data_IF_199098826144
#
_entry.id   IF_199098826144
#
_cell.length_a   1.000
_cell.length_b   1.000
_cell.length_c   1.000
_cell.angle_alpha   90.00
_cell.angle_beta   90.00
_cell.angle_gamma   90.00
#
_symmetry.space_group_name_H-M   'P 1'
#
loop_
_entity.id
_entity.type
_entity.pdbx_description
1 polymer ?
#
# COMPACT_ATOMS: atom_id res chain seq x y z
N UNK A 1 -58.26 18.95 28.45
CA UNK A 1 -56.96 18.13 28.53
C UNK A 1 -56.56 18.38 27.12
N UNK A 2 -55.95 19.13 26.95
CA UNK A 2 -55.00 19.38 25.63
C UNK A 2 -54.08 18.76 25.55
N UNK A 3 -54.08 17.80 25.36
CA UNK A 3 -53.03 17.01 24.58
C UNK A 3 -52.22 17.23 23.15
N UNK A 4 -50.77 17.82 23.77
CA UNK A 4 -49.87 18.88 23.42
C UNK A 4 -49.20 18.27 22.06
N UNK A 5 -49.74 19.25 21.21
CA UNK A 5 -48.98 19.13 19.83
C UNK A 5 -47.42 18.58 19.77
N UNK A 6 -46.56 17.84 19.64
CA UNK A 6 -45.65 18.46 17.77
C UNK A 6 -44.53 18.54 18.79
N UNK A 7 -43.71 16.97 19.10
CA UNK A 7 -41.93 17.56 18.98
C UNK A 7 -41.43 18.00 17.79
N UNK A 8 -41.24 19.61 17.78
CA UNK A 8 -41.07 19.81 16.12
C UNK A 8 -39.48 19.42 16.26
N UNK A 9 -39.09 18.89 14.77
CA UNK A 9 -37.67 18.29 15.01
C UNK A 9 -36.72 19.40 15.51
N UNK A 10 -35.62 19.04 15.92
CA UNK A 10 -34.40 19.66 15.55
C UNK A 10 -33.90 19.93 14.83
N UNK A 11 -33.26 21.25 13.97
CA UNK A 11 -33.22 21.59 12.64
C UNK A 11 -31.79 21.38 12.57
N UNK A 12 -31.15 20.39 11.49
CA UNK A 12 -29.78 20.29 11.45
C UNK A 12 -29.40 21.34 11.44
N UNK A 13 -28.12 21.36 11.80
CA UNK A 13 -26.82 22.54 12.43
C UNK A 13 -26.72 23.06 10.60
N UNK A 14 -26.36 24.51 10.92
CA UNK A 14 -25.66 25.47 9.77
C UNK A 14 -24.45 24.49 8.61
N UNK A 15 -23.52 23.34 9.62
CA UNK A 15 -22.54 22.62 9.19
C UNK A 15 -23.46 21.43 8.55
N UNK A 16 -24.03 21.14 9.21
CA UNK A 16 -24.66 19.56 8.34
C UNK A 16 -25.63 19.70 7.39
N UNK A 17 -26.22 21.35 7.44
CA UNK A 17 -27.09 21.67 5.94
C UNK A 17 -26.01 21.31 4.73
N UNK A 18 -24.85 22.38 4.96
CA UNK A 18 -23.55 22.56 4.05
C UNK A 18 -23.30 21.57 3.12
N UNK A 19 -22.74 20.63 4.69
CA UNK A 19 -21.97 19.35 3.98
C UNK A 19 -23.14 18.72 3.02
N UNK A 20 -24.78 18.52 3.56
CA UNK A 20 -25.79 17.66 3.28
C UNK A 20 -25.92 18.02 1.54
N UNK A 21 -25.67 19.88 1.34
CA UNK A 21 -25.70 20.19 -0.20
C UNK A 21 -24.41 19.94 -0.75
N UNK A 22 -23.22 19.76 -0.07
CA UNK A 22 -22.01 19.86 -1.06
C UNK A 22 -22.42 18.04 -1.36
N UNK A 23 -22.28 17.68 -0.42
CA UNK A 23 -22.44 15.64 -0.65
C UNK A 23 -23.75 15.25 -1.86
N UNK A 24 -25.19 16.05 -1.54
CA UNK A 24 -26.15 15.81 -2.63
C UNK A 24 -25.60 16.55 -4.11
N UNK A 25 -24.40 17.26 -4.17
CA UNK A 25 -23.82 17.92 -5.53
C UNK A 25 -22.99 16.40 -6.04
N UNK A 26 -21.57 16.58 -5.18
CA UNK A 26 -21.20 15.38 -5.08
C UNK A 26 -21.48 14.02 -5.85
N UNK A 27 -22.53 13.35 -5.12
CA UNK A 27 -23.38 12.06 -5.86
C UNK A 27 -24.16 12.71 -7.16
N UNK A 28 -24.52 13.75 -7.21
CA UNK A 28 -25.42 13.83 -8.70
C UNK A 28 -24.10 14.05 -9.84
N UNK A 29 -22.42 14.82 -9.37
CA UNK A 29 -21.12 14.52 -10.48
C UNK A 29 -21.04 13.66 -10.60
N UNK A 30 -21.12 12.74 -9.56
CA UNK A 30 -20.27 10.82 -9.74
C UNK A 30 -21.37 10.18 -10.30
N UNK A 31 -22.51 10.54 -10.04
CA UNK A 31 -23.62 9.44 -10.34
C UNK A 31 -23.26 9.89 -12.18
N UNK A 32 -23.47 11.32 -12.88
CA UNK A 32 -23.74 11.67 -14.31
C UNK A 32 -22.23 11.28 -14.89
N UNK A 33 -20.97 10.74 -14.24
CA UNK A 33 -19.92 10.34 -14.58
C UNK A 33 -19.45 8.78 -14.50
N UNK A 34 -20.54 8.57 -13.45
CA UNK A 34 -20.16 6.80 -13.87
C UNK A 34 -20.40 5.91 -15.48
N UNK A 35 -19.47 5.40 -15.53
CA UNK A 35 -19.24 4.28 -16.63
C UNK A 35 -20.87 3.48 -16.47
N UNK A 36 -20.97 2.43 -17.48
CA UNK A 36 -21.99 1.65 -17.29
C UNK A 36 -21.80 0.27 -16.48
N UNK A 37 -20.47 0.24 -16.52
CA UNK A 37 -19.82 -0.82 -15.37
C UNK A 37 -19.07 -0.41 -14.46
N UNK A 38 -19.03 -0.07 -12.61
CA UNK A 38 -18.21 0.26 -11.78
C UNK A 38 -17.90 -0.36 -10.96
N UNK A 39 -16.71 -0.62 -10.21
CA UNK A 39 -16.80 -1.51 -9.26
C UNK A 39 -17.73 -1.19 -7.79
N UNK A 40 -18.65 -2.35 -7.52
CA UNK A 40 -19.77 -1.89 -6.91
C UNK A 40 -18.76 -1.71 -5.19
N UNK A 41 -18.17 -2.40 -4.92
CA UNK A 41 -16.91 -2.14 -3.59
C UNK A 41 -16.82 -0.67 -3.74
N UNK A 42 -16.22 -0.31 -4.82
CA UNK A 42 -15.90 1.15 -4.90
C UNK A 42 -16.63 2.23 -4.43
N UNK A 43 -17.75 1.82 -5.59
CA UNK A 43 -19.17 2.89 -5.15
C UNK A 43 -20.05 2.72 -3.48
N UNK A 44 -19.71 2.03 -3.44
CA UNK A 44 -20.43 1.72 -1.67
C UNK A 44 -19.64 2.74 -0.77
N UNK A 45 -17.91 2.32 -0.76
CA UNK A 45 -17.42 2.58 0.13
C UNK A 45 -17.53 4.81 -0.50
N UNK A 46 -17.49 4.71 -1.67
CA UNK A 46 -18.22 6.26 -1.89
C UNK A 46 -18.98 7.34 -1.10
N UNK A 47 -20.59 6.08 -1.72
CA UNK A 47 -21.55 6.69 -1.02
C UNK A 47 -21.37 6.76 0.20
N UNK A 48 -20.81 6.11 1.40
CA UNK A 48 -20.23 5.61 2.95
C UNK A 48 -19.32 6.85 3.22
N UNK A 49 -18.70 7.57 2.58
CA UNK A 49 -18.06 8.37 2.79
C UNK A 49 -18.33 9.87 3.52
N UNK A 50 -17.67 10.55 4.51
CA UNK A 50 -18.17 11.60 5.14
C UNK A 50 -18.92 12.75 4.16
N UNK A 51 -17.51 13.04 3.44
CA UNK A 51 -17.53 13.62 2.08
C UNK A 51 -17.44 12.50 0.65
N UNK A 52 -18.70 12.80 0.13
CA UNK A 52 -19.15 12.02 -1.16
C UNK A 52 -17.64 12.10 -2.39
N UNK A 53 -17.01 11.42 -2.79
CA UNK A 53 -15.92 11.95 -4.02
C UNK A 53 -16.95 12.23 -5.25
N UNK A 54 -16.36 13.01 -6.03
CA UNK A 54 -17.75 13.68 -7.34
C UNK A 54 -17.00 13.16 -8.48
N UNK A 55 -15.81 12.41 -8.53
CA UNK A 55 -15.37 11.68 -9.66
C UNK A 55 -15.35 10.03 -9.32
N UNK A 56 -15.38 9.14 -10.71
CA UNK A 56 -15.48 7.85 -10.75
C UNK A 56 -14.24 7.66 -9.94
N UNK A 57 -12.70 8.91 -10.59
CA UNK A 57 -11.45 8.20 -10.67
C UNK A 57 -11.06 8.87 -8.65
N UNK A 58 -11.09 9.29 -8.47
CA UNK A 58 -11.34 10.06 -6.48
C UNK A 58 -12.03 8.67 -6.16
N UNK A 59 -13.44 8.49 -6.41
CA UNK A 59 -13.67 7.05 -5.64
C UNK A 59 -12.82 6.08 -5.99
N UNK A 60 -12.20 5.29 -6.96
CA UNK A 60 -10.95 4.73 -6.90
C UNK A 60 -9.70 5.05 -6.21
N UNK A 61 -9.66 6.04 -6.43
CA UNK A 61 -8.23 6.66 -5.06
C UNK A 61 -8.78 6.35 -3.63
N UNK A 62 -9.59 6.82 -3.45
CA UNK A 62 -10.21 6.89 -1.91
C UNK A 62 -10.17 5.20 -1.63
N UNK A 63 -10.81 4.59 -2.10
CA UNK A 63 -11.28 2.91 -2.25
C UNK A 63 -9.90 2.47 -2.22
N UNK A 64 -8.68 3.05 -2.66
CA UNK A 64 -7.25 1.70 -2.15
C UNK A 64 -6.49 2.33 -1.33
N UNK A 65 -7.21 3.81 -1.45
CA UNK A 65 -6.17 4.75 0.42
C UNK A 65 -6.75 4.12 1.85
N UNK A 66 -8.17 3.70 1.34
CA UNK A 66 -8.67 2.68 2.49
C UNK A 66 -8.50 1.24 2.55
N UNK A 67 -7.80 0.76 1.82
CA UNK A 67 -7.68 -0.47 1.74
C UNK A 67 -6.03 -0.91 1.44
N UNK A 68 -5.09 -0.51 2.51
CA UNK A 68 -3.64 -0.80 1.82
C UNK A 68 -3.44 -2.58 2.09
N UNK A 69 -3.65 -3.22 2.62
CA UNK A 69 -3.44 -4.25 2.65
C UNK A 69 -4.13 -5.03 1.31
N UNK A 70 -5.34 -4.80 0.64
CA UNK A 70 -5.73 -5.41 -0.56
C UNK A 70 -4.76 -4.69 -1.65
N UNK A 71 -4.60 -3.71 -1.50
CA UNK A 71 -3.18 -3.20 -2.37
C UNK A 71 -1.45 -3.80 -2.36
N UNK A 72 -1.36 -4.38 -1.42
CA UNK A 72 -0.36 -4.66 -1.15
C UNK A 72 -0.35 -6.26 -2.12
N UNK A 73 -1.78 -7.18 -1.93
CA UNK A 73 -1.80 -8.65 -1.93
C UNK A 73 -2.08 -8.27 -3.83
N UNK A 74 -2.81 -7.47 -4.31
CA UNK A 74 -3.34 -6.95 -5.44
C UNK A 74 -1.68 -6.76 -6.59
N UNK A 75 -1.14 -5.42 -5.91
CA UNK A 75 0.14 -5.28 -6.30
C UNK A 75 1.17 -6.31 -6.60
N UNK A 76 1.12 -7.50 -5.23
CA UNK A 76 1.72 -8.09 -5.46
C UNK A 76 1.46 -9.76 -6.41
N UNK A 77 0.37 -9.85 -6.72
CA UNK A 77 0.11 -10.83 -7.51
C UNK A 77 -0.20 -10.04 -8.92
N UNK A 78 -0.10 -9.01 -9.00
CA UNK A 78 0.03 -8.59 -10.53
C UNK A 78 2.12 -8.28 -10.73
N UNK A 79 2.92 -8.59 -9.83
CA UNK A 79 3.80 -8.35 -10.40
C UNK A 79 4.54 -10.09 -10.32
N UNK A 80 3.58 -10.70 -9.33
CA UNK A 80 4.24 -12.17 -10.03
C UNK A 80 3.28 -12.77 -11.53
N UNK A 81 2.58 -11.96 -11.97
CA UNK A 81 2.08 -12.24 -13.51
C UNK A 81 2.88 -11.70 -14.08
N UNK A 82 3.69 -10.87 -13.63
CA UNK A 82 4.77 -9.78 -14.74
C UNK A 82 6.29 -10.63 -15.09
N UNK A 83 6.04 -11.58 -13.74
CA UNK A 83 7.40 -11.90 -13.58
C UNK A 83 8.78 -10.61 -13.51
N UNK A 84 10.61 -11.14 -13.11
CA UNK A 84 11.48 -10.55 -13.68
C UNK A 84 11.50 -9.99 -15.01
N UNK A 85 12.01 -9.04 -15.51
CA UNK A 85 12.76 -8.78 -16.73
C UNK A 85 13.88 -9.88 -16.72
N UNK A 86 13.65 -10.27 -18.13
CA UNK A 86 14.93 -11.22 -18.18
C UNK A 86 16.73 -10.94 -18.10
N UNK A 87 17.75 -11.51 -17.20
CA UNK A 87 18.64 -10.91 -16.75
C UNK A 87 18.23 -9.82 -15.84
N UNK A 88 17.56 -9.49 -15.16
CA UNK A 88 17.22 -8.51 -14.02
C UNK A 88 17.60 -9.29 -13.13
N UNK A 89 18.52 -8.25 -12.02
CA UNK A 89 19.07 -8.67 -10.68
C UNK A 89 18.71 -7.75 -10.15
N UNK A 90 18.37 -7.38 -8.14
CA UNK A 90 17.87 -6.77 -7.22
C UNK A 90 19.58 -5.93 -7.10
N UNK A 91 20.06 -5.15 -7.62
CA UNK A 91 20.67 -3.95 -7.42
C UNK A 91 20.75 -2.65 -6.71
N UNK A 92 21.75 -2.11 -6.18
CA UNK A 92 21.95 -0.83 -5.77
C UNK A 92 23.02 0.02 -6.32
N UNK A 93 22.55 0.96 -6.27
CA UNK A 93 23.22 2.88 -6.89
C UNK A 93 23.01 3.88 -6.06
N UNK A 94 23.91 5.07 -6.63
CA UNK A 94 23.50 6.23 -5.76
C UNK A 94 23.49 7.01 -6.60
N UNK A 95 23.11 6.48 -7.97
CA UNK A 95 22.76 7.16 -9.22
C UNK A 95 21.49 7.49 -9.43
N UNK A 96 21.02 8.00 -8.78
CA UNK A 96 19.30 8.31 -9.27
C UNK A 96 18.98 8.30 -10.85
N UNK A 97 19.31 8.65 -11.57
CA UNK A 97 19.17 8.47 -12.89
C UNK A 97 18.86 7.13 -13.43
N UNK A 98 19.06 6.30 -12.72
CA UNK A 98 19.29 5.08 -13.39
C UNK A 98 17.83 4.09 -13.12
N UNK A 99 17.21 4.91 -11.73
CA UNK A 99 15.58 4.43 -11.44
C UNK A 99 16.00 3.02 -10.11
N UNK A 100 17.14 3.11 -9.98
CA UNK A 100 17.65 1.47 -9.08
C UNK A 100 17.00 1.97 -7.77
N UNK A 101 17.04 1.96 -6.46
CA UNK A 101 17.08 2.19 -5.52
C UNK A 101 18.32 2.26 -4.42
N UNK A 102 18.46 3.50 -3.46
CA UNK A 102 20.23 4.02 -3.35
C UNK A 102 20.32 2.94 -1.92
N UNK A 103 18.65 1.87 -1.26
CA UNK A 103 19.09 1.20 -0.45
C UNK A 103 18.50 0.32 -0.48
N UNK A 104 18.68 -0.86 0.19
CA UNK A 104 17.61 -2.29 0.45
C UNK A 104 16.64 -1.74 1.69
N UNK A 105 16.44 -0.71 1.55
CA UNK A 105 15.44 -0.64 2.91
C UNK A 105 14.03 -0.03 1.35
N UNK A 106 14.16 0.30 -0.17
CA UNK A 106 13.27 0.61 -0.92
C UNK A 106 13.03 -0.40 -1.88
N UNK A 107 11.42 -1.37 -1.80
CA UNK A 107 11.63 -2.70 -2.60
C UNK A 107 12.21 -2.40 -4.22
N UNK A 108 12.85 -3.66 -4.15
CA UNK A 108 12.68 -4.08 -5.58
C UNK A 108 11.53 -3.29 -6.82
N UNK A 109 12.04 -2.62 -7.55
CA UNK A 109 10.99 -2.62 -7.99
C UNK A 109 11.99 -2.22 -10.11
N UNK A 110 11.82 -3.23 -10.83
CA UNK A 110 12.46 -2.95 -11.70
C UNK A 110 12.08 -2.70 -12.84
N UNK A 111 11.05 -2.34 -13.22
CA UNK A 111 9.84 -2.01 -14.10
C UNK A 111 10.02 0.07 -13.26
N UNK A 112 10.67 0.12 -12.84
CA UNK A 112 10.97 1.72 -12.80
C UNK A 112 12.58 1.88 -12.69
N UNK A 113 13.30 0.98 -13.30
CA UNK A 113 14.62 0.73 -13.82
C UNK A 113 14.65 1.21 -15.80
N UNK A 114 15.48 2.33 -15.97
CA UNK A 114 15.24 2.97 -17.00
C UNK A 114 15.44 1.38 -18.53
N UNK A 115 16.27 0.66 -17.88
CA UNK A 115 16.79 -0.42 -18.77
C UNK A 115 15.78 -1.69 -18.94
N UNK A 116 14.42 -1.37 -18.19
CA UNK A 116 13.11 -2.40 -18.10
C UNK A 116 11.87 -1.72 -17.80
N UNK A 117 11.88 -0.52 -18.32
CA UNK A 117 10.67 0.09 -18.71
C UNK A 117 10.33 -0.21 -19.57
N UNK A 118 8.81 -0.57 -19.10
CA UNK A 118 7.95 -0.71 -20.25
C UNK A 118 7.34 0.69 -20.67
N UNK A 119 7.25 1.62 -20.27
CA UNK A 119 7.10 2.88 -21.19
C UNK A 119 5.45 3.43 -20.81
N UNK A 120 4.98 4.05 -21.92
CA UNK A 120 3.66 4.41 -21.17
C UNK A 120 2.62 3.40 -21.57
N UNK A 121 1.64 3.58 -20.34
CA UNK A 121 0.60 2.36 -20.45
C UNK A 121 0.72 1.25 -19.18
N UNK A 122 2.08 1.05 -18.94
CA UNK A 122 2.54 0.00 -18.19
C UNK A 122 2.43 0.35 -16.78
N UNK A 123 2.14 -0.07 -15.76
CA UNK A 123 2.43 0.40 -14.18
C UNK A 123 4.09 0.14 -14.28
N UNK A 124 4.70 0.98 -13.90
CA UNK A 124 6.08 0.78 -13.20
C UNK A 124 6.62 -0.15 -11.85
N UNK A 125 5.58 -0.34 -11.04
CA UNK A 125 5.63 -1.08 -9.91
C UNK A 125 5.62 -2.38 -10.31
N UNK A 126 4.44 -2.51 -11.14
CA UNK A 126 4.30 -4.53 -11.21
C UNK A 126 4.50 -4.79 -12.56
N UNK A 127 4.05 -4.07 -14.00
CA UNK A 127 4.77 -4.36 -15.26
C UNK A 127 3.63 -4.59 -15.62
N UNK A 128 2.42 -4.72 -15.02
CA UNK A 128 1.30 -5.05 -15.67
C UNK A 128 0.54 -3.69 -16.87
N UNK A 129 -0.29 -3.84 -17.91
CA UNK A 129 -1.53 -2.61 -18.47
C UNK A 129 -1.76 -1.74 -17.38
N UNK A 130 -2.00 -0.68 -17.51
CA UNK A 130 -2.82 0.19 -16.20
C UNK A 130 -3.93 0.38 -17.44
N UNK A 131 -5.21 0.62 -17.07
CA UNK A 131 -6.79 0.83 -17.46
C UNK A 131 -6.67 2.40 -17.55
N UNK A 132 -8.10 2.10 -17.85
CA UNK A 132 -8.93 3.69 -17.23
C UNK A 132 -9.08 3.54 -15.86
N UNK A 133 -8.80 5.05 -15.02
CA UNK A 133 -8.66 5.72 -13.97
C UNK A 133 -7.73 4.88 -13.25
N UNK A 134 -6.77 4.40 -13.80
CA UNK A 134 -5.72 3.26 -12.65
C UNK A 134 -6.09 2.06 -12.29
N UNK A 135 -6.94 1.60 -12.59
CA UNK A 135 -7.54 0.05 -12.77
C UNK A 135 -6.48 -0.78 -13.15
N UNK A 136 -7.01 -2.15 -12.39
CA UNK A 136 -5.73 -2.96 -12.90
C UNK A 136 -6.63 -4.34 -13.82
N UNK A 137 -7.51 -4.00 -14.54
CA UNK A 137 -8.20 -4.40 -15.45
C UNK A 137 -9.16 -3.56 -16.64
N UNK A 138 -9.21 -4.19 -17.71
CA UNK A 138 -9.89 -3.35 -18.58
C UNK A 138 -11.31 -3.76 -18.52
N UNK A 139 -12.05 -3.16 -17.77
CA UNK A 139 -13.39 -3.17 -17.51
C UNK A 139 -14.73 -2.50 -18.13
N UNK A 140 -13.45 -2.02 -19.08
CA UNK A 140 -14.25 -0.90 -20.31
C UNK A 140 -14.09 -0.92 -21.35
N UNK A 141 -13.57 -1.93 -21.81
CA UNK A 141 -12.86 -2.45 -23.21
C UNK A 141 -12.06 -1.03 -23.94
N UNK A 142 -11.42 -0.12 -22.77
CA UNK A 142 -11.43 1.43 -23.44
C UNK A 142 -9.93 0.80 -23.82
N UNK A 143 -9.16 0.13 -24.05
CA UNK A 143 -7.67 -0.49 -23.96
C UNK A 143 -7.13 0.03 -22.95
N UNK A 144 -5.54 -0.27 -22.99
CA UNK A 144 -4.58 0.62 -21.90
C UNK A 144 -4.39 2.46 -22.25
N UNK A 145 -4.25 2.63 -21.23
CA UNK A 145 -4.49 4.23 -21.05
C UNK A 145 -2.69 4.50 -20.77
N UNK A 146 -2.40 4.74 -22.01
CA UNK A 146 -1.25 5.80 -22.51
C UNK A 146 -0.42 6.23 -21.56
N UNK A 147 -1.74 7.44 -20.75
CA UNK A 147 -1.42 8.22 -20.08
C UNK A 147 -0.69 8.13 -18.95
N UNK A 148 -0.98 6.88 -18.31
CA UNK A 148 -0.89 6.20 -17.63
C UNK A 148 0.47 5.15 -16.58
N UNK A 149 1.36 5.49 -15.64
CA UNK A 149 2.61 4.33 -15.36
C UNK A 149 2.35 3.77 -13.99
N UNK A 150 1.11 4.44 -13.25
CA UNK A 150 0.71 3.22 -12.43
C UNK A 150 -0.29 3.01 -12.10
N UNK A 151 -0.80 1.78 -11.31
CA UNK A 151 -2.51 1.22 -11.28
C UNK A 151 -2.90 2.14 -9.73
N UNK A 152 -3.54 2.77 -9.12
CA UNK A 152 -4.53 3.36 -8.13
C UNK A 152 -4.11 2.42 -7.02
N UNK A 153 -4.19 1.20 -7.09
CA UNK A 153 -3.70 0.29 -5.96
C UNK A 153 -1.64 -0.03 -5.72
N UNK A 154 -1.23 0.08 -6.81
CA UNK A 154 0.19 -0.15 -6.95
C UNK A 154 0.89 1.40 -6.10
N UNK A 155 0.28 2.07 -6.32
CA UNK A 155 0.51 3.28 -5.69
C UNK A 155 0.47 2.87 -4.02
N UNK A 156 -0.76 2.82 -3.82
CA UNK A 156 -1.02 2.50 -2.20
C UNK A 156 -0.26 1.81 -1.06
N UNK A 157 0.17 0.37 -2.07
CA UNK A 157 1.21 -0.77 -2.00
C UNK A 157 2.08 -0.52 -1.93
N UNK A 158 2.78 0.67 -3.10
CA UNK A 158 4.24 1.32 -2.68
C UNK A 158 4.42 2.05 -1.87
N UNK A 159 3.38 2.87 -0.88
CA UNK A 159 3.45 4.29 -0.27
C UNK A 159 3.15 2.98 1.49
N UNK A 160 2.77 1.52 0.93
CA UNK A 160 2.46 1.10 2.28
C UNK A 160 3.65 0.52 2.72
N UNK A 161 4.71 -0.13 1.56
CA UNK A 161 6.06 -1.07 1.50
C UNK A 161 7.34 -0.14 2.10
N UNK A 162 6.96 1.27 1.59
CA UNK A 162 7.96 2.23 2.37
C UNK A 162 7.81 2.60 3.06
N UNK A 163 6.42 3.15 3.65
CA UNK A 163 6.27 3.62 5.20
C UNK A 163 5.62 2.50 5.86
N UNK A 164 5.73 1.53 6.19
CA UNK A 164 4.29 0.91 6.69
C UNK A 164 3.95 1.08 8.36
N UNK A 165 4.83 1.93 9.40
CA UNK A 165 4.78 2.77 10.00
C UNK A 165 3.20 3.60 10.11
N UNK A 166 3.29 4.79 9.07
CA UNK A 166 2.37 5.17 8.48
C UNK A 166 0.46 4.00 8.62
N UNK A 167 0.77 2.44 8.43
CA UNK A 167 -0.52 1.54 8.65
C UNK A 167 -0.59 1.19 10.10
N UNK A 168 0.27 1.49 11.08
CA UNK A 168 0.28 0.58 12.50
C UNK A 168 -1.46 0.71 13.14
N UNK A 169 -1.86 1.74 13.36
CA UNK A 169 -3.87 1.25 13.70
C UNK A 169 -4.03 -0.05 13.02
N UNK A 170 -3.48 0.11 11.60
CA UNK A 170 -4.27 -1.13 11.28
C UNK A 170 -3.73 -2.59 11.16
N UNK A 171 -1.84 -2.54 11.31
CA UNK A 171 -1.55 -3.96 11.26
C UNK A 171 -1.83 -4.46 13.23
N UNK A 172 -2.21 -2.97 13.73
CA UNK A 172 -2.69 -3.88 15.47
C UNK A 172 -3.40 -4.26 15.20
N UNK A 173 -4.79 -4.34 14.84
CA UNK A 173 -5.97 -4.75 14.76
C UNK A 173 -5.61 -5.83 14.11
N UNK A 174 -5.07 -5.90 12.82
CA UNK A 174 -5.11 -7.23 12.46
C UNK A 174 -4.26 -8.38 13.16
N UNK A 175 -3.57 -7.72 14.14
CA UNK A 175 -2.93 -8.83 14.59
C UNK A 175 -3.42 -9.14 16.48
N UNK A 176 -4.88 -9.21 16.44
CA UNK A 176 -5.71 -8.49 17.68
C UNK A 176 -5.58 -8.18 18.59
N UNK A 177 -4.65 -7.19 18.46
CA UNK A 177 -3.93 -5.94 19.19
C UNK A 177 -2.99 -6.49 20.26
N UNK A 178 -2.56 -7.88 19.76
CA UNK A 178 -1.07 -8.60 20.16
C UNK A 178 0.25 -8.60 19.89
N UNK A 179 0.93 -8.57 20.80
CA UNK A 179 2.70 -8.77 20.04
C UNK A 179 2.94 -10.02 19.58
N UNK A 180 3.00 -9.80 17.90
CA UNK A 180 3.19 -10.82 17.79
C UNK A 180 4.29 -12.09 18.23
N UNK A 181 5.65 -11.53 18.55
CA UNK A 181 6.56 -12.34 19.41
C UNK A 181 6.03 -12.64 20.56
N UNK A 182 5.85 -12.02 21.61
CA UNK A 182 5.04 -12.32 23.13
C UNK A 182 3.89 -12.36 23.05
N UNK A 183 3.20 -12.57 22.35
CA UNK A 183 1.51 -12.65 22.55
C UNK A 183 0.79 -12.00 23.53
N UNK A 184 1.57 -10.27 23.89
CA UNK A 184 1.06 -9.94 24.86
C UNK A 184 0.51 -8.85 24.50
N UNK A 185 -0.63 -8.51 25.30
CA UNK A 185 -1.18 -7.40 24.66
C UNK A 185 -0.07 -5.74 23.94
N UNK A 186 -0.77 -5.26 23.00
CA UNK A 186 0.33 -4.26 22.24
C UNK A 186 0.00 -3.11 23.12
N UNK A 187 1.36 -2.70 23.71
CA UNK A 187 1.41 -0.79 24.25
C UNK A 187 1.41 -0.01 23.46
N UNK A 188 1.48 1.36 23.95
CA UNK A 188 1.57 2.33 23.30
C UNK A 188 2.65 2.47 22.56
N UNK A 189 3.40 2.29 23.05
CA UNK A 189 4.77 2.73 22.08
C UNK A 189 5.23 0.85 21.67
N UNK A 190 4.31 0.14 20.94
CA UNK A 190 4.26 -0.60 20.06
C UNK A 190 4.87 0.22 18.51
N UNK A 191 5.90 -0.73 18.17
CA UNK A 191 6.75 -0.45 16.81
C UNK A 191 5.73 -1.38 15.76
N UNK A 192 6.10 -1.04 14.46
CA UNK A 192 5.71 -1.90 13.31
C UNK A 192 7.22 -2.14 12.56
N UNK A 193 8.06 -3.57 13.10
CA UNK A 193 8.94 -3.66 12.36
C UNK A 193 8.76 -4.87 11.38
N UNK A 194 9.80 -5.48 10.66
CA UNK A 194 9.58 -6.30 10.31
C UNK A 194 9.97 -8.01 10.35
N UNK A 195 9.56 -9.42 10.15
CA UNK A 195 9.93 -10.19 10.42
C UNK A 195 11.37 -10.64 10.32
N UNK A 196 11.57 -10.73 9.22
CA UNK A 196 12.75 -10.93 8.51
C UNK A 196 13.61 -9.96 8.13
N UNK A 197 14.10 -9.10 9.11
CA UNK A 197 14.83 -7.83 8.71
C UNK A 197 15.41 -7.41 7.25
N UNK A 198 15.34 -6.03 6.63
CA UNK A 198 15.71 -6.06 5.10
C UNK A 198 16.87 -6.12 5.09
N UNK A 199 17.86 -6.16 5.53
CA UNK A 199 19.32 -6.08 5.54
C UNK A 199 19.68 -7.77 5.08
N UNK A 200 19.30 -8.55 6.61
CA UNK A 200 18.96 -9.67 5.92
C UNK A 200 18.60 -10.23 4.36
N UNK A 201 17.79 -9.34 4.28
CA UNK A 201 16.84 -9.85 2.61
C UNK A 201 17.76 -9.56 1.81
N UNK A 202 18.71 -8.47 1.53
CA UNK A 202 19.58 -8.03 1.02
C UNK A 202 20.46 -9.21 0.66
N UNK A 203 21.30 -9.68 1.93
CA UNK A 203 22.07 -11.02 1.98
C UNK A 203 22.06 -12.02 1.84
N UNK A 204 20.82 -12.26 1.73
CA UNK A 204 20.75 -13.86 2.07
C UNK A 204 19.64 -14.35 1.17
N UNK A 205 19.02 -13.39 0.67
CA UNK A 205 17.32 -13.61 -0.56
C UNK A 205 17.67 -12.56 -1.60
N UNK A 206 18.66 -11.75 -1.40
CA UNK A 206 18.79 -10.48 -3.10
C UNK A 206 18.34 -11.69 -4.54
N UNK A 207 18.75 -13.15 -4.15
CA UNK A 207 18.68 -13.74 -6.04
C UNK A 207 17.38 -14.53 -5.84
N UNK A 208 16.40 -14.03 -4.61
CA UNK A 208 15.07 -15.09 -5.06
C UNK A 208 14.52 -14.12 -6.91
N UNK A 209 13.54 -14.59 -6.93
CA UNK A 209 12.76 -14.43 -7.86
C UNK A 209 11.61 -12.78 -6.79
N UNK A 210 12.24 -11.72 -8.19
CA UNK A 210 11.65 -10.36 -7.65
C UNK A 210 9.75 -10.49 -7.14
N UNK A 211 8.99 -11.23 -7.65
CA UNK A 211 7.66 -11.15 -6.94
C UNK A 211 7.76 -12.07 -5.66
N UNK A 212 8.49 -12.82 -5.44
CA UNK A 212 8.81 -13.13 -3.81
C UNK A 212 9.18 -12.52 -3.06
N UNK A 213 10.69 -11.60 -3.73
CA UNK A 213 11.32 -10.33 -2.61
C UNK A 213 10.06 -9.75 -2.79
N UNK A 214 9.50 -9.08 -3.10
CA UNK A 214 8.17 -8.11 -2.71
C UNK A 214 7.67 -8.37 -1.20
N UNK A 215 7.46 -10.10 -1.10
CA UNK A 215 7.07 -9.98 0.03
C UNK A 215 7.47 -9.45 1.26
N UNK A 216 8.86 -9.81 1.57
CA UNK A 216 9.67 -8.78 2.59
C UNK A 216 9.28 -7.36 3.14
N UNK A 217 8.64 -6.38 2.42
CA UNK A 217 8.61 -5.25 2.18
C UNK A 217 6.97 -5.21 2.84
N UNK A 218 6.03 -6.36 2.26
CA UNK A 218 4.30 -6.42 2.28
C UNK A 218 4.17 -7.22 3.18
N UNK A 219 2.59 -7.48 3.55
CA UNK A 219 2.06 -7.98 4.77
C UNK A 219 3.04 -8.86 5.42
N UNK A 220 3.22 -9.88 4.60
CA UNK A 220 4.00 -11.45 5.00
C UNK A 220 5.05 -11.29 6.32
N UNK A 221 5.68 -10.48 5.61
CA UNK A 221 6.84 -9.61 6.57
C UNK A 221 6.95 -9.11 7.98
N UNK A 222 5.74 -8.26 8.22
CA UNK A 222 5.32 -7.04 9.06
C UNK A 222 4.77 -7.52 9.84
N UNK A 223 4.90 -6.92 11.09
CA UNK A 223 4.33 -7.46 12.64
C UNK A 223 4.89 -6.01 13.41
N UNK A 224 3.99 -6.09 14.53
CA UNK A 224 3.34 -5.22 15.36
C UNK A 224 4.61 -5.32 16.53
N UNK A 225 5.34 -5.18 17.58
CA UNK A 225 5.82 -5.90 18.71
C UNK A 225 6.06 -4.42 19.56
N UNK A 226 6.22 -5.26 20.98
CA UNK A 226 6.31 -4.47 22.05
C UNK A 226 7.58 -3.67 22.10
N UNK A 227 7.91 -2.40 22.47
CA UNK A 227 9.45 -1.55 22.39
C UNK A 227 10.21 -2.41 22.71
N UNK A 228 10.42 -3.21 24.12
CA UNK A 228 11.14 -4.05 24.73
C UNK A 228 12.14 -5.33 23.82
N UNK A 229 10.59 -5.62 23.29
CA UNK A 229 11.02 -6.81 22.25
C UNK A 229 11.49 -6.20 20.87
N UNK A 230 11.32 -5.34 20.22
CA UNK A 230 12.41 -4.58 19.32
C UNK A 230 13.73 -4.32 19.44
N UNK A 231 13.43 -3.82 20.72
CA UNK A 231 14.98 -3.76 21.42
C UNK A 231 16.20 -4.59 21.44
N UNK A 232 15.42 -6.05 22.28
CA UNK A 232 16.35 -7.12 22.29
C UNK A 232 16.43 -7.98 20.99
N UNK A 233 15.51 -7.72 20.50
CA UNK A 233 15.95 -8.25 18.97
C UNK A 233 16.72 -6.80 17.67
N UNK A 234 17.13 -5.98 18.21
CA UNK A 234 17.79 -5.16 17.58
C UNK A 234 19.28 -5.06 18.30
N UNK A 235 19.58 -5.49 19.25
CA UNK A 235 20.26 -5.96 20.10
C UNK A 235 21.34 -7.12 19.27
N UNK A 236 20.01 -8.43 19.28
CA UNK A 236 20.62 -9.57 18.61
C UNK A 236 21.56 -9.36 17.21
N UNK A 237 20.33 -8.57 16.53
CA UNK A 237 20.80 -7.86 15.14
C UNK A 237 22.28 -7.65 14.82
N UNK A 238 22.61 -6.87 16.13
CA UNK A 238 23.83 -5.82 16.01
C UNK A 238 25.40 -6.59 16.52
N UNK A 239 24.89 -7.65 17.41
CA UNK A 239 25.82 -8.72 17.67
C UNK A 239 26.13 -9.35 16.15
N UNK A 240 25.00 -9.74 15.36
CA UNK A 240 24.93 -10.55 14.24
C UNK A 240 26.00 -10.17 12.85
N UNK A 241 25.37 -8.91 13.29
CA UNK A 241 26.14 -7.67 12.15
C UNK A 241 27.95 -7.82 12.93
N UNK A 242 28.28 -7.63 14.20
CA UNK A 242 29.57 -7.44 14.58
C UNK A 242 30.29 -9.15 14.27
N UNK A 243 29.80 -9.88 14.68
CA UNK A 243 29.92 -11.16 14.60
C UNK A 243 30.15 -11.57 12.79
N UNK A 244 29.66 -11.27 12.35
CA UNK A 244 29.85 -11.45 10.64
C UNK A 244 31.05 -10.61 9.91
N UNK A 245 31.13 -9.84 10.45
CA UNK A 245 32.00 -8.70 10.09
C UNK A 245 33.58 -9.17 10.76
N UNK A 246 33.67 -9.39 11.95
CA UNK A 246 35.07 -10.20 12.66
C UNK A 246 35.06 -11.78 11.53
N UNK A 247 34.41 -12.38 11.54
CA UNK A 247 34.68 -13.46 10.42
C UNK A 247 34.86 -13.00 9.09
N UNK A 248 34.63 -12.16 8.10
CA UNK A 248 35.07 -11.53 7.15
C UNK A 248 36.99 -11.30 7.22
N UNK A 249 36.96 -10.67 8.56
CA UNK A 249 38.71 -9.99 8.55
C UNK A 249 39.45 -11.21 9.31
N UNK A 250 38.80 -12.60 9.71
CA UNK A 250 40.17 -13.59 9.91
C UNK A 250 40.16 -14.58 8.89
N UNK A 251 39.29 -14.37 7.73
CA UNK A 251 39.52 -14.88 6.06
C UNK A 251 40.39 -14.47 5.61
N UNK A 252 40.50 -13.23 5.68
CA UNK A 252 41.08 -12.23 4.45
C UNK A 252 42.89 -12.05 5.03
#
# INVERSE_FOLDING_TARGET
MQLGSASEGAGLSKWQEDKAKANRLAIARLTKSLPPVFPSAVLARALNCRFVPPTPRLAIDGYWRAHPLRADRLARALAARSGAPTDWRWQLTDDRSTGLPTTYRSPPAPYREQAHAKGAGFCCVCGQPVYRFGWHVDLWNAGVNKNANWHSACVIAWQFWNAPSGQTRLLRRLQGLRCRDSNRRLLRAAEVDHRVPLFQVWRQHRDLPWPELLGYWGLPNLQVINREIHVAKCATEARNRRAARSATVELA
#
